data_IF_715846445152
#
_entry.id   IF_715846445152
#
_cell.length_a   1.000
_cell.length_b   1.000
_cell.length_c   1.000
_cell.angle_alpha   90.00
_cell.angle_beta   90.00
_cell.angle_gamma   90.00
#
_symmetry.space_group_name_H-M   'P 1'
#
loop_
_entity.id
_entity.type
_entity.pdbx_description
1 polymer ?
#
# COMPACT_ATOMS: atom_id res chain seq x y z
N UNK A 1 -20.92 -60.07 18.46
CA UNK A 1 -20.79 -61.31 18.45
C UNK A 1 -18.80 -61.18 18.21
N UNK A 2 -18.34 -61.74 19.02
CA UNK A 2 -16.90 -61.69 19.51
C UNK A 2 -16.95 -62.77 18.05
N UNK A 3 -14.95 -62.33 17.82
CA UNK A 3 -14.20 -63.41 17.47
C UNK A 3 -12.79 -62.50 17.73
N UNK A 4 -12.17 -63.26 18.46
CA UNK A 4 -10.38 -62.97 18.56
C UNK A 4 -9.96 -64.14 18.09
N UNK A 5 -8.89 -63.68 17.46
CA UNK A 5 -7.90 -64.70 17.71
C UNK A 5 -6.67 -64.40 17.30
N UNK A 6 -5.91 -64.97 18.10
CA UNK A 6 -4.40 -65.43 18.35
C UNK A 6 -3.11 -64.29 17.82
N UNK A 7 -2.48 -64.41 19.22
CA UNK A 7 -1.08 -63.81 19.47
C UNK A 7 -0.15 -64.98 18.95
N UNK A 8 0.63 -64.47 18.16
CA UNK A 8 2.31 -64.79 17.78
C UNK A 8 3.15 -64.69 18.37
N UNK A 9 3.97 -64.68 19.18
CA UNK A 9 5.04 -64.93 19.99
C UNK A 9 6.07 -64.88 18.75
N UNK A 10 7.19 -64.47 18.32
CA UNK A 10 8.59 -64.71 18.13
C UNK A 10 9.58 -64.20 18.60
N UNK A 11 10.42 -64.43 18.94
CA UNK A 11 11.55 -64.75 20.04
C UNK A 11 12.51 -64.69 19.05
N UNK A 12 13.69 -64.13 18.25
CA UNK A 12 14.68 -63.38 17.43
C UNK A 12 15.73 -63.02 18.24
N UNK A 13 17.09 -63.71 18.63
CA UNK A 13 18.26 -63.38 19.23
C UNK A 13 18.90 -63.05 18.04
N UNK A 14 19.69 -62.06 17.61
CA UNK A 14 20.61 -61.45 17.03
C UNK A 14 22.16 -60.67 17.31
N UNK A 15 22.87 -60.69 17.72
CA UNK A 15 24.48 -60.30 17.84
C UNK A 15 24.88 -59.21 17.16
N UNK A 16 25.58 -58.00 17.73
CA UNK A 16 26.10 -57.34 16.78
C UNK A 16 25.47 -56.41 15.95
N UNK A 17 26.23 -55.03 15.75
CA UNK A 17 27.79 -54.23 15.82
C UNK A 17 27.51 -53.01 16.39
N UNK A 18 28.73 -52.39 16.93
CA UNK A 18 28.11 -51.18 17.28
C UNK A 18 28.87 -50.17 16.01
N UNK A 19 28.07 -49.77 15.51
CA UNK A 19 28.28 -48.35 14.77
C UNK A 19 28.48 -47.36 15.75
N UNK A 20 29.48 -46.71 15.27
CA UNK A 20 29.72 -45.41 15.72
C UNK A 20 29.41 -44.43 14.14
N UNK A 21 27.84 -43.92 14.66
CA UNK A 21 27.51 -42.74 13.82
C UNK A 21 28.39 -41.51 14.19
N UNK A 22 29.08 -40.83 13.56
CA UNK A 22 29.64 -39.62 13.82
C UNK A 22 28.07 -38.36 13.09
N UNK A 23 27.68 -37.56 14.28
CA UNK A 23 26.92 -36.86 14.11
C UNK A 23 27.18 -35.73 13.23
N UNK A 24 27.20 -35.35 11.81
CA UNK A 24 27.38 -34.46 10.96
C UNK A 24 26.47 -33.55 11.60
N UNK A 25 27.24 -32.20 12.04
CA UNK A 25 26.41 -31.13 12.50
C UNK A 25 25.55 -30.61 11.56
N UNK A 26 24.09 -30.06 11.32
CA UNK A 26 23.53 -29.80 10.31
C UNK A 26 24.54 -28.48 9.80
N UNK A 27 24.73 -28.13 8.71
CA UNK A 27 25.11 -26.69 7.99
C UNK A 27 24.10 -26.60 8.03
N UNK A 28 23.78 -24.96 8.58
CA UNK A 28 23.09 -23.99 8.71
C UNK A 28 23.85 -23.03 7.58
N UNK A 29 22.57 -22.74 6.69
CA UNK A 29 23.22 -22.89 5.13
C UNK A 29 23.03 -21.27 5.29
N UNK A 30 23.37 -19.96 5.27
CA UNK A 30 23.19 -18.58 5.24
C UNK A 30 22.13 -18.25 4.23
N UNK A 31 20.56 -17.90 4.70
CA UNK A 31 19.72 -17.25 4.44
C UNK A 31 20.12 -16.60 3.66
N UNK A 32 21.11 -16.27 2.68
CA UNK A 32 20.82 -14.93 1.21
C UNK A 32 19.71 -14.27 1.26
N UNK A 33 19.25 -13.63 2.45
CA UNK A 33 18.62 -12.21 1.99
C UNK A 33 18.48 -11.52 1.00
N UNK A 34 18.02 -12.34 -0.24
CA UNK A 34 17.93 -11.44 -1.67
C UNK A 34 17.50 -10.05 -1.19
N UNK A 35 18.62 -9.13 -0.85
CA UNK A 35 17.84 -7.38 -0.99
C UNK A 35 17.79 -7.42 -2.80
N UNK A 36 16.19 -7.82 -3.19
CA UNK A 36 15.54 -7.05 -4.18
C UNK A 36 15.75 -5.57 -4.09
N UNK A 37 16.66 -5.26 -5.06
CA UNK A 37 16.78 -3.70 -4.98
C UNK A 37 15.81 -3.23 -5.76
N UNK A 38 15.05 -2.72 -4.88
CA UNK A 38 13.37 -2.18 -5.23
C UNK A 38 13.82 -1.04 -6.19
N UNK A 39 13.60 -1.86 -7.24
CA UNK A 39 13.34 -0.23 -8.46
C UNK A 39 11.92 0.74 -7.74
N UNK A 40 12.51 2.30 -8.13
CA UNK A 40 12.11 3.50 -8.00
C UNK A 40 11.00 3.21 -8.98
N UNK A 41 9.60 3.09 -9.22
CA UNK A 41 8.21 3.39 -10.29
C UNK A 41 7.73 4.75 -9.66
N UNK A 42 7.46 5.63 -10.62
CA UNK A 42 6.26 6.37 -11.02
C UNK A 42 5.30 5.94 -12.35
N UNK A 43 4.12 5.96 -11.49
CA UNK A 43 2.70 6.06 -12.64
C UNK A 43 2.10 6.92 -12.97
N UNK A 44 1.82 7.88 -13.49
CA UNK A 44 0.86 8.68 -13.94
C UNK A 44 -0.52 8.44 -14.19
N UNK A 45 -1.42 8.94 -13.61
CA UNK A 45 -2.49 8.47 -13.68
C UNK A 45 -3.52 9.47 -14.56
N UNK A 46 -3.30 10.69 -14.06
CA UNK A 46 -4.48 11.94 -14.42
C UNK A 46 -4.34 13.14 -13.36
N UNK A 47 -3.99 14.42 -14.16
CA UNK A 47 -3.74 15.77 -13.65
C UNK A 47 -2.30 15.16 -12.75
N UNK A 48 -2.80 15.54 -11.72
CA UNK A 48 -1.90 15.76 -10.68
C UNK A 48 -1.90 14.38 -9.68
N UNK A 49 -2.69 13.23 -10.14
CA UNK A 49 -2.51 11.80 -9.56
C UNK A 49 -1.66 10.84 -9.94
N UNK A 50 -0.47 10.33 -9.45
CA UNK A 50 0.32 9.58 -9.68
C UNK A 50 0.77 8.30 -8.48
N UNK A 51 1.11 7.37 -8.76
CA UNK A 51 1.43 6.47 -7.59
C UNK A 51 3.02 5.95 -8.05
N UNK A 52 3.76 6.37 -6.78
CA UNK A 52 4.91 6.06 -6.80
C UNK A 52 5.20 4.91 -5.63
N UNK A 53 6.09 4.20 -6.63
CA UNK A 53 6.64 3.10 -5.41
C UNK A 53 8.35 3.26 -4.95
N UNK A 54 8.75 3.28 -4.22
CA UNK A 54 9.98 3.62 -3.30
C UNK A 54 10.21 3.11 -2.07
N UNK A 55 11.28 2.54 -2.16
CA UNK A 55 11.70 1.89 -0.79
C UNK A 55 10.63 0.77 -0.39
N UNK A 56 10.03 0.22 -1.03
CA UNK A 56 9.11 -1.01 -0.56
C UNK A 56 7.61 -0.32 0.19
N UNK A 57 7.76 0.95 -0.27
CA UNK A 57 6.41 1.73 -0.05
C UNK A 57 5.67 1.88 -1.35
N UNK A 58 4.09 2.18 -1.77
CA UNK A 58 3.44 2.77 -2.84
C UNK A 58 2.67 3.57 -1.88
N UNK A 59 3.04 5.06 -2.76
CA UNK A 59 2.47 6.11 -1.97
C UNK A 59 1.13 6.96 -3.53
N UNK A 60 0.20 7.20 -2.91
CA UNK A 60 -0.77 7.76 -4.06
C UNK A 60 -0.67 9.06 -3.89
N UNK A 61 -0.24 10.08 -4.75
CA UNK A 61 -0.64 10.95 -4.44
C UNK A 61 -1.64 11.58 -4.98
N UNK A 62 -2.60 13.21 -4.85
CA UNK A 62 -3.06 13.59 -5.28
C UNK A 62 -4.48 13.53 -5.59
N UNK A 63 -5.43 12.16 -5.06
CA UNK A 63 -6.14 11.19 -5.68
C UNK A 63 -7.83 12.08 -6.24
N UNK A 64 -7.22 12.53 -7.60
CA UNK A 64 -8.99 12.76 -8.00
C UNK A 64 -9.57 12.07 -8.92
N UNK A 65 -10.46 11.17 -8.40
CA UNK A 65 -11.01 9.68 -8.67
C UNK A 65 -12.05 10.06 -9.80
N UNK A 66 -12.74 10.99 -9.48
CA UNK A 66 -13.85 11.05 -10.25
C UNK A 66 -14.25 10.50 -11.72
N UNK A 67 -15.31 9.96 -12.35
CA UNK A 67 -15.18 10.17 -13.63
C UNK A 67 -15.58 10.96 -14.47
N UNK A 68 -15.12 11.21 -15.54
CA UNK A 68 -15.32 12.21 -16.66
C UNK A 68 -16.56 13.05 -16.55
N UNK A 69 -16.14 14.42 -16.87
CA UNK A 69 -17.59 15.10 -17.10
C UNK A 69 -18.19 15.19 -15.28
N UNK A 70 -17.96 15.02 -14.42
CA UNK A 70 -18.40 14.70 -12.85
C UNK A 70 -18.96 15.78 -12.57
N UNK A 71 -17.71 17.37 -12.34
CA UNK A 71 -17.91 17.96 -11.85
C UNK A 71 -18.01 19.69 -13.16
N UNK A 72 -18.76 20.68 -12.87
CA UNK A 72 -18.75 21.35 -13.71
C UNK A 72 -17.35 22.34 -14.10
N UNK A 73 -16.66 22.96 -15.03
CA UNK A 73 -16.00 23.77 -15.13
C UNK A 73 -15.39 24.45 -13.83
N UNK A 74 -14.14 25.37 -13.75
CA UNK A 74 -13.72 26.21 -12.66
C UNK A 74 -14.47 27.51 -13.27
N UNK A 75 -15.72 27.64 -12.43
CA UNK A 75 -15.90 29.47 -12.66
C UNK A 75 -14.88 30.36 -12.62
N UNK A 76 -14.75 30.88 -13.86
CA UNK A 76 -14.21 32.03 -14.30
C UNK A 76 -12.39 31.58 -14.40
N UNK A 77 -12.37 30.51 -14.68
CA UNK A 77 -11.27 30.20 -15.36
C UNK A 77 -11.46 30.09 -17.11
N UNK A 78 -10.11 29.54 -17.71
CA UNK A 78 -9.94 29.32 -18.98
C UNK A 78 -10.96 28.08 -18.97
N UNK A 79 -11.47 28.31 -19.90
CA UNK A 79 -11.99 26.63 -20.66
C UNK A 79 -13.37 26.31 -19.56
N UNK A 80 -14.12 27.05 -18.40
CA UNK A 80 -15.20 27.32 -17.73
C UNK A 80 -16.07 26.28 -17.83
N UNK A 81 -16.27 26.50 -19.52
CA UNK A 81 -17.54 25.75 -19.90
C UNK A 81 -17.30 24.77 -20.06
N UNK A 82 -15.87 23.62 -19.73
CA UNK A 82 -15.71 22.53 -20.22
C UNK A 82 -15.93 22.20 -18.32
N UNK A 83 -16.86 20.52 -18.72
CA UNK A 83 -16.86 19.95 -17.44
C UNK A 83 -15.19 18.93 -17.03
N UNK A 84 -15.22 18.81 -15.87
CA UNK A 84 -14.11 18.56 -14.98
C UNK A 84 -14.39 16.87 -14.81
N UNK A 85 -13.52 16.12 -15.08
CA UNK A 85 -12.29 16.14 -15.65
C UNK A 85 -12.67 15.62 -17.15
N UNK A 86 -11.80 16.01 -18.10
CA UNK A 86 -11.71 16.19 -19.42
C UNK A 86 -12.05 14.67 -20.13
N UNK A 87 -10.85 13.55 -19.29
CA UNK A 87 -10.96 12.45 -19.67
C UNK A 87 -11.18 11.40 -18.37
N UNK A 88 -11.62 10.46 -18.78
CA UNK A 88 -11.72 9.28 -18.06
C UNK A 88 -9.93 8.86 -17.28
N UNK A 89 -10.69 8.01 -16.15
CA UNK A 89 -9.29 7.10 -15.67
C UNK A 89 -8.83 6.39 -16.77
N UNK A 90 -7.54 5.74 -16.72
CA UNK A 90 -6.83 4.81 -17.48
C UNK A 90 -7.28 3.64 -17.10
N UNK A 91 -7.59 3.01 -15.78
CA UNK A 91 -8.04 2.13 -14.99
C UNK A 91 -9.12 2.07 -14.05
N UNK A 92 -9.68 0.93 -13.58
CA UNK A 92 -10.77 0.89 -12.61
C UNK A 92 -9.84 1.98 -11.09
N UNK A 93 -10.32 2.46 -10.29
CA UNK A 93 -10.23 3.00 -9.34
C UNK A 93 -10.01 1.82 -8.00
N UNK A 94 -10.20 0.55 -8.15
CA UNK A 94 -9.78 -0.49 -7.43
C UNK A 94 -8.48 -1.03 -7.83
N UNK A 95 -7.94 -0.81 -9.05
CA UNK A 95 -6.73 -1.45 -9.18
C UNK A 95 -5.68 0.21 -9.43
N UNK A 96 -5.98 1.42 -9.02
CA UNK A 96 -5.34 2.21 -8.78
C UNK A 96 -4.82 2.49 -7.38
N UNK A 97 -6.05 1.46 -6.35
CA UNK A 97 -5.84 1.27 -5.27
C UNK A 97 -5.00 0.73 -4.72
N UNK A 98 -4.66 -0.46 -5.98
CA UNK A 98 -4.02 -1.84 -5.55
C UNK A 98 -2.59 -1.48 -4.74
N UNK A 99 -1.97 -2.03 -3.71
CA UNK A 99 -0.46 -2.25 -3.14
C UNK A 99 -1.13 -0.81 -2.35
N UNK A 100 -1.14 0.06 -2.30
CA UNK A 100 -0.88 1.82 -1.72
C UNK A 100 -1.03 1.92 -0.70
N UNK A 101 0.21 1.62 -0.11
CA UNK A 101 0.20 1.59 1.42
C UNK A 101 -0.12 3.03 1.95
N UNK A 102 -0.24 4.21 1.65
CA UNK A 102 -0.10 6.05 2.53
C UNK A 102 -0.73 6.44 0.98
N UNK A 103 -1.30 7.69 1.42
CA UNK A 103 -2.01 8.87 0.37
C UNK A 103 -1.16 10.41 0.93
N UNK A 104 -1.03 10.86 -0.25
CA UNK A 104 -0.24 12.30 0.03
C UNK A 104 -1.27 13.04 -0.65
N UNK A 105 -1.70 14.12 -0.15
CA UNK A 105 -2.72 15.32 -0.39
C UNK A 105 -2.06 16.95 -0.31
N UNK A 106 -1.41 17.06 -1.87
CA UNK A 106 -0.93 18.40 -1.33
C UNK A 106 -1.41 19.74 -0.92
N UNK A 107 -2.77 19.91 -1.40
CA UNK A 107 -3.72 20.44 -1.00
C UNK A 107 -4.73 19.90 -1.33
N UNK A 108 -6.09 20.66 -0.89
CA UNK A 108 -7.37 20.57 -0.94
C UNK A 108 -8.39 20.74 -2.33
N UNK A 109 -7.71 21.79 -2.86
CA UNK A 109 -8.46 21.87 -4.61
C UNK A 109 -8.96 20.59 -5.01
N UNK A 110 -10.05 21.02 -5.45
CA UNK A 110 -10.69 19.35 -6.19
C UNK A 110 -10.32 18.96 -6.94
N UNK A 111 -9.53 19.23 -7.67
CA UNK A 111 -8.65 18.50 -8.84
C UNK A 111 -7.16 17.67 -8.33
N UNK A 112 -6.95 17.92 -6.85
CA UNK A 112 -5.70 17.25 -6.23
C UNK A 112 -7.02 16.27 -5.44
N UNK A 113 -7.94 16.55 -5.11
CA UNK A 113 -8.64 16.00 -3.81
C UNK A 113 -10.29 16.35 -3.79
N UNK A 114 -10.73 15.18 -4.91
CA UNK A 114 -12.37 15.28 -4.86
C UNK A 114 -13.30 15.03 -3.65
N UNK A 115 -12.68 14.14 -2.77
CA UNK A 115 -13.57 13.61 -1.71
C UNK A 115 -13.98 12.62 -2.32
N UNK A 116 -13.91 11.84 -3.70
CA UNK A 116 -14.39 11.63 -4.73
C UNK A 116 -15.60 10.46 -3.73
N UNK A 117 -16.82 10.66 -3.75
CA UNK A 117 -17.93 9.93 -2.87
C UNK A 117 -17.52 9.38 -1.72
N UNK A 118 -16.62 9.93 -1.03
CA UNK A 118 -16.25 9.36 0.28
C UNK A 118 -15.67 7.47 0.25
N UNK A 119 -15.78 6.78 -0.81
CA UNK A 119 -15.75 5.48 -0.87
C UNK A 119 -14.97 4.83 -1.45
N UNK A 120 -13.85 5.20 -2.39
CA UNK A 120 -12.67 4.52 -2.48
C UNK A 120 -11.36 4.91 -2.27
N UNK A 121 -11.09 5.70 -1.35
CA UNK A 121 -9.91 5.59 -0.50
C UNK A 121 -10.38 5.13 1.16
N UNK A 122 -9.93 4.32 1.63
CA UNK A 122 -10.05 3.36 2.95
C UNK A 122 -10.21 4.40 4.22
N UNK A 123 -10.92 5.10 4.79
CA UNK A 123 -10.98 5.58 5.92
C UNK A 123 -9.57 5.93 6.96
N UNK A 124 -9.32 4.48 7.04
CA UNK A 124 -8.16 4.28 8.02
C UNK A 124 -6.83 4.64 7.40
N UNK A 125 -6.57 4.16 5.97
CA UNK A 125 -5.32 4.44 5.27
C UNK A 125 -4.19 5.64 5.94
N UNK A 126 -3.10 5.65 6.16
CA UNK A 126 -2.25 6.53 6.57
C UNK A 126 -2.59 7.53 5.09
N UNK A 127 -2.66 8.45 5.36
CA UNK A 127 -3.73 10.43 5.02
C UNK A 127 -2.30 11.33 5.77
N UNK A 128 -1.20 11.72 4.09
CA UNK A 128 -0.74 12.80 4.75
C UNK A 128 -1.00 14.29 4.39
N UNK A 129 -0.93 15.10 4.78
CA UNK A 129 -1.75 16.28 4.15
C UNK A 129 -0.46 17.32 4.74
N UNK A 130 -0.85 19.47 4.16
CA UNK A 130 0.30 20.17 3.91
C UNK A 130 -0.22 20.75 5.56
N UNK A 131 -0.82 20.73 5.92
CA UNK A 131 -1.36 21.85 7.04
C UNK A 131 -2.49 21.20 7.96
N UNK A 132 -2.80 22.06 9.45
CA UNK A 132 -4.06 21.28 9.92
C UNK A 132 -5.48 22.25 9.54
N UNK A 133 -5.33 22.91 8.24
CA UNK A 133 -6.78 23.29 7.73
C UNK A 133 -7.14 21.90 7.22
N UNK A 134 -5.78 21.71 5.91
CA UNK A 134 -6.64 20.43 5.10
C UNK A 134 -6.96 19.21 6.49
N UNK A 135 -6.00 19.30 7.51
CA UNK A 135 -5.98 18.01 8.28
C UNK A 135 -7.74 17.66 8.54
N UNK A 136 -8.14 19.23 9.31
CA UNK A 136 -9.40 19.08 10.03
C UNK A 136 -10.51 19.14 8.63
N UNK A 137 -10.13 19.76 7.32
CA UNK A 137 -11.33 19.18 6.32
C UNK A 137 -11.29 17.49 6.06
N UNK A 138 -10.27 17.01 5.61
CA UNK A 138 -10.17 15.62 5.46
C UNK A 138 -10.38 14.40 6.95
N UNK A 139 -10.09 15.14 8.20
CA UNK A 139 -11.25 14.21 9.08
C UNK A 139 -12.41 14.39 9.46
N UNK A 140 -13.05 15.82 9.02
CA UNK A 140 -14.22 16.04 9.18
C UNK A 140 -15.25 15.17 7.90
N UNK A 141 -14.06 14.20 6.86
CA UNK A 141 -14.43 13.62 6.00
C UNK A 141 -14.58 12.15 6.00
N UNK A 142 -14.67 11.64 7.85
CA UNK A 142 -14.31 10.75 8.58
C UNK A 142 -13.31 9.98 8.18
N UNK A 143 -12.35 10.51 7.57
CA UNK A 143 -10.44 9.74 7.35
C UNK A 143 -10.08 10.01 8.62
N UNK A 144 -9.72 8.83 9.51
CA UNK A 144 -9.33 8.44 10.35
C UNK A 144 -7.99 8.61 11.19
N UNK A 145 -7.07 8.65 10.12
CA UNK A 145 -5.60 8.10 10.14
C UNK A 145 -4.86 9.68 9.41
N UNK A 146 -5.30 10.77 9.85
CA UNK A 146 -4.67 11.93 8.78
C UNK A 146 -3.46 12.37 10.21
N UNK A 147 -2.37 12.57 9.07
CA UNK A 147 -1.29 13.07 9.67
C UNK A 147 -0.76 14.49 8.99
N UNK A 148 -0.28 15.51 9.17
CA UNK A 148 0.63 16.44 8.97
C UNK A 148 1.97 16.13 8.42
N UNK A 149 2.55 16.68 7.11
CA UNK A 149 3.98 17.05 7.02
C UNK A 149 4.81 17.72 7.52
N UNK A 150 5.84 17.36 7.88
CA UNK A 150 6.92 18.49 8.59
C UNK A 150 8.11 18.26 7.60
N UNK A 151 9.14 18.43 7.87
CA UNK A 151 10.61 19.06 7.67
C UNK A 151 10.95 17.62 7.60
N UNK A 152 10.53 16.38 8.53
CA UNK A 152 11.42 15.29 8.25
C UNK A 152 9.88 14.04 9.10
N UNK A 153 9.45 14.14 8.12
CA UNK A 153 8.08 13.31 8.68
C UNK A 153 8.43 11.85 8.42
N UNK A 154 8.62 10.67 8.74
CA UNK A 154 9.03 9.24 8.84
C UNK A 154 7.84 8.47 8.37
N UNK A 155 7.83 7.69 7.47
CA UNK A 155 6.87 6.49 7.44
C UNK A 155 7.41 4.89 6.75
N UNK A 156 6.87 4.42 7.86
CA UNK A 156 7.91 2.94 7.47
C UNK A 156 9.07 3.01 6.75
N UNK A 157 10.20 3.34 7.29
CA UNK A 157 11.50 3.74 7.02
C UNK A 157 11.99 4.81 5.52
N UNK A 158 10.68 5.50 4.88
CA UNK A 158 10.82 6.46 3.96
C UNK A 158 10.51 7.68 4.76
N UNK A 159 11.49 8.43 4.60
CA UNK A 159 11.44 10.34 5.00
C UNK A 159 10.42 11.45 4.01
N UNK A 160 9.67 11.58 4.51
CA UNK A 160 8.72 12.51 3.32
C UNK A 160 9.23 13.87 4.05
N UNK A 161 9.88 14.91 2.91
CA UNK A 161 10.10 15.99 3.41
C UNK A 161 8.95 17.05 2.75
N UNK A 162 8.31 17.81 3.53
CA UNK A 162 7.21 19.23 2.75
C UNK A 162 8.42 19.97 2.05
N UNK A 163 8.27 20.28 0.81
CA UNK A 163 9.06 21.84 0.24
C UNK A 163 7.64 22.99 0.34
N UNK A 164 7.90 24.04 -0.06
CA UNK A 164 7.19 24.97 -0.49
C UNK A 164 6.45 24.59 -1.60
N UNK A 165 5.44 25.19 -1.61
CA UNK A 165 4.19 25.10 -2.93
C UNK A 165 3.39 26.14 -3.23
N UNK A 166 2.90 26.50 -4.27
CA UNK A 166 1.75 27.36 -4.72
C UNK A 166 0.42 26.70 -5.03
#
# INVERSE_FOLDING_TARGET
MQRSTTLSLFLSLALGVTGVSAGAAPATSPTTAVTAKTAVQVQQIRNATAKISYAGKTFLLDPFLAKKGKYPGFPGTFNSQLRNPLIDLPMPVKDIMQGVDAVIVSHTHLDHWDGGDHQFVPKTIPLFVQDEADARLIRGQGYTNVRILGENTMFEGVRLNKTGGQ
#
